data_IF_142362273084
#
_entry.id   IF_142362273084
#
_cell.length_a   1.000
_cell.length_b   1.000
_cell.length_c   1.000
_cell.angle_alpha   90.00
_cell.angle_beta   90.00
_cell.angle_gamma   90.00
#
_symmetry.space_group_name_H-M   'P 1'
#
loop_
_entity.id
_entity.type
_entity.pdbx_description
1 polymer ?
#
# COMPACT_ATOMS: atom_id res chain seq x y z
N UNK A 1 -4.61 -7.95 1.27
CA UNK A 1 -4.35 -6.73 1.00
C UNK A 1 -3.30 -7.10 -0.59
N UNK A 2 -3.04 -5.97 -1.36
CA UNK A 2 -2.34 -5.50 -2.29
C UNK A 2 -1.30 -5.06 -2.76
N UNK A 3 -0.08 -5.60 -2.96
CA UNK A 3 1.29 -4.64 -3.02
C UNK A 3 1.01 -4.60 -4.58
N UNK A 4 1.45 -3.17 -4.90
CA UNK A 4 1.96 -3.03 -6.19
C UNK A 4 3.14 -2.39 -5.92
N UNK A 5 4.29 -2.20 -6.99
CA UNK A 5 5.48 -1.94 -6.91
C UNK A 5 5.78 -1.63 -8.32
N UNK A 6 5.75 -0.24 -8.73
CA UNK A 6 5.88 0.29 -10.19
C UNK A 6 7.18 1.43 -9.98
N UNK A 7 8.04 0.58 -10.69
CA UNK A 7 10.06 1.82 -10.28
C UNK A 7 10.04 2.00 -8.71
N UNK A 8 9.88 3.30 -8.61
CA UNK A 8 10.26 3.47 -7.82
C UNK A 8 8.70 4.48 -6.28
N UNK A 9 8.00 3.42 -6.58
CA UNK A 9 6.48 3.36 -6.05
C UNK A 9 5.76 2.54 -5.77
N UNK A 10 5.66 2.65 -4.65
CA UNK A 10 5.21 1.19 -3.79
C UNK A 10 3.41 1.63 -2.96
N UNK A 11 2.52 0.74 -3.96
CA UNK A 11 1.28 1.17 -3.18
C UNK A 11 1.20 -0.33 -2.69
N UNK A 12 0.23 0.01 -1.23
CA UNK A 12 -0.96 -0.48 -0.55
C UNK A 12 -2.22 -0.49 -0.96
N UNK A 13 -3.41 -1.56 -1.32
CA UNK A 13 -4.58 -1.41 -1.38
C UNK A 13 -5.13 -2.18 -0.53
N UNK A 14 -5.78 -1.77 0.69
CA UNK A 14 -6.65 -2.63 1.64
C UNK A 14 -8.28 -2.77 0.77
N UNK A 15 -8.45 -3.84 1.34
CA UNK A 15 -9.79 -4.31 1.40
C UNK A 15 -11.01 -3.31 2.86
N UNK A 16 -12.52 -3.51 2.78
CA UNK A 16 -12.50 -2.75 4.30
C UNK A 16 -12.54 -3.88 5.32
N UNK A 17 -12.61 -5.07 4.86
CA UNK A 17 -12.36 -6.28 6.11
C UNK A 17 -10.83 -5.59 6.73
N UNK A 18 -9.63 -5.44 6.08
CA UNK A 18 -8.55 -5.02 5.93
C UNK A 18 -8.59 -4.00 6.86
N UNK A 19 -8.83 -3.02 6.20
CA UNK A 19 -9.05 -1.45 7.04
C UNK A 19 -9.12 -1.81 8.54
N UNK A 20 -10.70 -2.38 8.53
CA UNK A 20 -11.46 -2.99 10.17
C UNK A 20 -10.59 -3.24 10.77
N UNK A 21 -9.39 -4.58 10.57
CA UNK A 21 -8.54 -5.17 11.29
C UNK A 21 -7.28 -4.34 11.65
N UNK A 22 -7.36 -3.83 10.56
CA UNK A 22 -5.65 -2.80 10.75
C UNK A 22 -6.38 -1.57 12.10
N UNK A 23 -7.34 -0.91 12.09
CA UNK A 23 -8.02 -0.13 12.57
C UNK A 23 -7.86 -0.33 14.47
N UNK A 24 -8.63 -1.51 14.10
CA UNK A 24 -8.70 -2.81 15.74
C UNK A 24 -7.46 -3.06 15.70
N UNK A 25 -6.73 -3.59 15.07
CA UNK A 25 -5.53 -4.67 15.61
C UNK A 25 -4.12 -3.54 15.52
N UNK A 26 -4.30 -2.66 14.65
CA UNK A 26 -2.94 -1.56 14.60
C UNK A 26 -1.91 -2.56 13.61
N UNK A 27 -2.54 -3.31 12.66
CA UNK A 27 -1.30 -4.06 12.08
C UNK A 27 -1.83 -5.05 11.20
N UNK A 28 -1.83 -5.09 9.52
CA UNK A 28 -2.49 -6.24 8.98
C UNK A 28 -0.79 -6.25 8.10
N UNK A 29 -0.82 -7.92 8.10
CA UNK A 29 -0.20 -8.51 7.00
C UNK A 29 -0.64 -9.40 6.13
N UNK A 30 0.78 -9.47 5.00
CA UNK A 30 -0.02 -10.84 4.00
C UNK A 30 1.85 -11.35 3.81
N UNK A 31 1.93 -12.50 3.12
CA UNK A 31 2.93 -12.97 2.46
C UNK A 31 2.30 -13.58 0.93
N UNK A 32 3.53 -13.93 -0.14
CA UNK A 32 3.35 -14.60 -1.01
C UNK A 32 4.70 -15.46 -1.13
N UNK A 33 4.58 -16.40 -0.99
CA UNK A 33 5.44 -18.10 -1.13
C UNK A 33 6.40 -18.22 -2.48
N UNK A 34 7.44 -18.32 -2.23
CA UNK A 34 8.31 -18.20 -3.65
C UNK A 34 8.95 -19.70 -3.43
N UNK A 35 8.69 -20.43 -2.23
CA UNK A 35 9.26 -21.92 -2.49
C UNK A 35 9.78 -22.05 -0.92
N UNK A 36 10.11 -23.43 -0.50
CA UNK A 36 10.74 -23.40 1.09
C UNK A 36 11.70 -22.29 1.56
N UNK A 37 11.07 -22.22 2.37
CA UNK A 37 12.12 -20.79 3.35
C UNK A 37 12.07 -19.58 2.12
N UNK A 38 11.19 -19.65 1.18
CA UNK A 38 11.26 -18.36 0.63
C UNK A 38 10.19 -17.65 0.78
N UNK A 39 9.95 -16.90 0.86
CA UNK A 39 8.63 -15.71 0.87
C UNK A 39 8.86 -14.04 0.96
N UNK A 40 8.11 -13.38 0.72
CA UNK A 40 7.80 -11.81 0.62
C UNK A 40 7.28 -11.43 1.33
N UNK A 41 7.20 -10.99 2.52
CA UNK A 41 6.02 -10.31 3.72
C UNK A 41 5.51 -9.25 3.19
N UNK A 42 4.43 -8.81 3.40
CA UNK A 42 4.78 -7.08 3.37
C UNK A 42 3.31 -6.88 4.31
N UNK A 43 3.27 -5.43 5.44
CA UNK A 43 2.50 -4.87 6.03
C UNK A 43 2.54 -3.87 5.84
N UNK A 44 1.18 -3.25 7.01
CA UNK A 44 1.14 -2.08 7.50
C UNK A 44 0.68 -1.82 8.76
N UNK A 45 1.22 -1.01 9.23
CA UNK A 45 1.56 -0.91 10.41
C UNK A 45 1.37 0.31 11.34
N UNK A 46 0.21 0.83 12.40
CA UNK A 46 0.60 1.78 12.84
C UNK A 46 1.56 2.22 13.74
N UNK A 47 2.21 3.50 13.95
CA UNK A 47 2.91 3.55 14.94
C UNK A 47 2.11 4.97 15.51
N UNK A 48 3.11 5.23 16.88
CA UNK A 48 2.52 6.24 17.80
C UNK A 48 3.17 7.59 17.02
N UNK A 49 4.37 7.75 16.66
CA UNK A 49 4.90 9.11 16.02
C UNK A 49 5.33 8.46 14.96
N UNK A 50 6.03 9.52 13.92
CA UNK A 50 6.86 9.98 13.09
C UNK A 50 6.06 9.91 11.64
N UNK A 51 6.11 9.09 10.87
CA UNK A 51 6.30 9.83 9.30
C UNK A 51 5.61 8.29 8.48
N UNK A 52 4.77 8.44 7.65
CA UNK A 52 4.46 7.45 6.85
C UNK A 52 5.63 7.39 5.96
N UNK A 53 6.23 5.97 5.99
CA UNK A 53 7.26 5.18 5.70
C UNK A 53 7.11 3.91 5.50
N UNK A 54 8.81 3.17 4.81
CA UNK A 54 8.64 1.90 4.46
C UNK A 54 10.23 1.75 4.70
N UNK A 55 10.11 0.67 5.35
CA UNK A 55 11.66 -0.09 5.15
C UNK A 55 11.48 -1.84 4.37
N UNK A 56 12.57 -2.26 3.83
CA UNK A 56 12.42 -3.13 3.36
C UNK A 56 13.85 -3.81 4.72
N UNK A 57 13.67 -5.47 4.39
CA UNK A 57 14.61 -6.05 5.51
C UNK A 57 13.80 -7.42 5.71
N UNK A 58 15.49 -8.23 5.10
CA UNK A 58 15.24 -9.59 5.69
C UNK A 58 13.61 -10.47 4.79
N UNK A 59 13.39 -10.08 3.68
CA UNK A 59 12.44 -10.22 2.56
C UNK A 59 10.94 -9.81 3.05
N UNK A 60 11.18 -8.81 4.32
CA UNK A 60 10.05 -8.46 4.86
C UNK A 60 9.61 -6.50 4.55
N UNK A 61 8.47 -6.26 3.61
CA UNK A 61 8.04 -4.84 3.70
C UNK A 61 7.56 -4.08 4.61
N UNK A 62 7.88 -3.31 5.17
CA UNK A 62 6.72 -2.76 6.68
C UNK A 62 6.42 -1.58 6.18
N UNK A 63 5.22 -1.24 5.78
CA UNK A 63 4.83 0.25 5.65
C UNK A 63 4.21 0.69 7.17
N UNK A 64 5.02 1.87 7.41
CA UNK A 64 4.46 2.47 9.47
C UNK A 64 3.48 2.97 8.69
N UNK A 65 2.84 3.76 9.43
CA UNK A 65 1.64 5.02 9.30
C UNK A 65 1.40 5.74 10.75
N UNK A 66 1.84 6.50 11.08
CA UNK A 66 1.74 7.47 12.14
C UNK A 66 0.17 7.62 13.01
N UNK A 67 -0.31 7.09 13.80
CA UNK A 67 -1.66 7.17 14.49
C UNK A 67 -2.65 8.35 14.09
N UNK A 68 -1.94 9.50 14.13
CA UNK A 68 -2.29 10.44 13.51
C UNK A 68 -3.28 11.25 12.07
N UNK A 69 -2.06 10.22 11.53
CA UNK A 69 -3.09 9.73 9.45
C UNK A 69 -3.58 8.85 9.63
N UNK A 70 -3.45 7.67 10.72
CA UNK A 70 -3.88 6.47 9.92
C UNK A 70 -5.63 6.49 10.64
N UNK A 71 -5.79 7.42 11.65
CA UNK A 71 -7.08 7.00 12.64
C UNK A 71 -8.21 7.73 11.45
N UNK A 72 -7.67 8.78 11.10
CA UNK A 72 -8.74 9.95 10.41
C UNK A 72 -8.70 8.79 8.87
N UNK A 73 -7.98 8.29 8.24
CA UNK A 73 -7.85 7.62 7.10
C UNK A 73 -9.09 6.25 7.26
N UNK A 74 -9.00 5.50 8.38
CA UNK A 74 -9.91 4.38 8.89
C UNK A 74 -10.53 4.98 9.19
N UNK A 75 -11.56 5.61 9.75
CA UNK A 75 -12.38 6.14 10.45
C UNK A 75 -13.67 6.81 9.45
N UNK A 76 -13.08 8.07 8.57
CA UNK A 76 -13.56 8.81 7.46
C UNK A 76 -13.59 8.00 5.88
N UNK A 77 -14.23 8.54 5.05
CA UNK A 77 -14.01 8.11 3.72
C UNK A 77 -13.10 8.72 3.07
N UNK A 78 -12.04 9.10 3.63
CA UNK A 78 -10.81 9.48 2.91
C UNK A 78 -9.95 8.11 2.20
N UNK A 79 -9.94 8.28 1.08
CA UNK A 79 -9.53 7.48 0.27
C UNK A 79 -8.26 6.71 0.57
N UNK A 80 -6.89 7.56 0.78
CA UNK A 80 -5.87 7.42 0.54
C UNK A 80 -5.04 8.46 1.36
N UNK A 81 -3.24 7.78 1.72
CA UNK A 81 -2.57 8.20 2.09
C UNK A 81 -1.41 8.84 1.61
N UNK A 82 -0.60 9.58 1.13
CA UNK A 82 0.89 9.38 0.46
C UNK A 82 1.53 10.12 1.04
N UNK A 83 2.89 9.67 0.49
CA UNK A 83 4.08 10.46 1.35
C UNK A 83 5.24 10.05 -0.02
N UNK A 84 5.78 10.87 0.15
CA UNK A 84 8.03 10.73 -0.58
C UNK A 84 9.23 10.57 0.50
N UNK A 85 9.27 9.38 0.31
CA UNK A 85 10.84 8.87 1.14
C UNK A 85 12.02 9.05 0.32
N UNK A 86 12.89 9.91 1.06
CA UNK A 86 14.19 9.48 0.41
C UNK A 86 14.97 8.46 1.07
N UNK A 87 15.94 7.99 -0.09
CA UNK A 87 16.36 7.02 -0.23
C UNK A 87 17.76 7.06 0.14
N UNK A 88 18.76 8.30 0.65
CA UNK A 88 19.22 8.41 0.85
C UNK A 88 20.74 8.56 -0.30
N UNK A 89 20.15 8.17 -1.41
CA UNK A 89 21.18 8.24 -2.54
C UNK A 89 20.97 9.64 -3.42
N UNK A 90 19.78 10.31 -3.33
CA UNK A 90 19.20 11.55 -4.19
C UNK A 90 17.95 10.93 -4.91
N UNK A 91 17.29 9.44 -4.19
CA UNK A 91 16.04 9.31 -5.15
C UNK A 91 15.52 9.29 -3.98
N UNK A 92 14.12 9.27 -4.30
CA UNK A 92 12.56 9.37 -3.97
C UNK A 92 11.95 8.14 -3.88
N UNK A 93 11.26 7.56 -2.96
CA UNK A 93 10.52 6.61 -3.00
C UNK A 93 9.05 6.87 -2.34
N UNK A 94 8.05 6.40 -3.64
CA UNK A 94 6.81 7.07 -3.05
C UNK A 94 6.26 6.25 -2.71
N UNK A 95 5.07 6.54 -1.62
CA UNK A 95 4.54 5.80 -0.91
C UNK A 95 2.89 5.88 -1.14
N UNK A 96 2.32 4.91 -1.35
CA UNK A 96 0.63 5.20 -1.27
C UNK A 96 0.14 3.84 -0.62
N UNK A 97 -1.09 4.43 0.29
CA UNK A 97 -1.94 3.79 0.99
C UNK A 97 -3.31 3.83 0.58
N UNK A 98 -3.95 2.83 0.14
CA UNK A 98 -5.35 3.20 0.03
C UNK A 98 -6.19 1.96 0.09
N UNK A 99 -7.52 2.22 0.05
CA UNK A 99 -8.68 1.72 0.31
C UNK A 99 -8.94 1.04 -1.20
N UNK A 100 -9.59 -0.19 -1.41
CA UNK A 100 -9.77 -0.56 -2.25
C UNK A 100 -11.15 -1.00 -2.75
N UNK A 101 -11.82 0.04 -3.46
CA UNK A 101 -12.72 0.29 -3.94
C UNK A 101 -13.11 -0.70 -5.43
N UNK A 102 -14.66 -1.07 -5.66
CA UNK A 102 -15.10 -1.69 -6.31
C UNK A 102 -14.73 -1.04 -7.45
N UNK A 103 -14.33 -1.42 -8.95
CA UNK A 103 -13.93 -1.24 -10.10
C UNK A 103 -14.85 -0.83 -11.01
N UNK A 104 -15.09 0.45 -11.27
CA UNK A 104 -16.36 1.46 -12.28
C UNK A 104 -15.91 1.94 -13.52
N UNK A 105 -14.43 1.96 -13.64
CA UNK A 105 -13.58 2.87 -14.57
C UNK A 105 -12.38 2.83 -14.09
N UNK A 106 -11.69 3.61 -15.07
CA UNK A 106 -10.60 3.62 -14.83
C UNK A 106 -9.82 4.46 -13.61
N UNK A 107 -9.05 3.51 -13.08
CA UNK A 107 -8.47 4.15 -11.91
C UNK A 107 -7.31 5.31 -11.78
N UNK A 108 -8.04 6.34 -10.89
CA UNK A 108 -7.96 7.43 -11.11
C UNK A 108 -5.59 7.40 -10.29
N UNK A 109 -5.04 8.01 -11.26
CA UNK A 109 -3.69 7.65 -10.87
C UNK A 109 -2.71 6.87 -12.07
N UNK A 110 -3.72 6.30 -12.46
CA UNK A 110 -3.33 5.01 -13.90
C UNK A 110 -3.17 5.22 -14.92
N UNK A 111 -2.08 5.34 -16.03
CA UNK A 111 -1.66 5.76 -16.66
C UNK A 111 -1.69 4.74 -18.15
N UNK A 112 -3.15 4.81 -18.87
CA UNK A 112 -3.41 3.34 -19.54
C UNK A 112 -2.64 4.27 -21.03
N UNK A 113 -2.26 5.10 -21.61
CA UNK A 113 -1.66 5.33 -22.87
C UNK A 113 -1.27 4.48 -23.38
N UNK A 114 -0.02 3.74 -22.89
CA UNK A 114 0.82 2.85 -23.66
C UNK A 114 0.13 0.88 -23.07
N UNK A 115 -1.18 1.14 -22.64
CA UNK A 115 -1.23 -0.27 -22.35
C UNK A 115 -2.27 -1.06 -23.50
N UNK A 116 -2.35 -2.44 -23.76
CA UNK A 116 -3.23 -3.12 -24.52
C UNK A 116 -4.28 -2.78 -24.38
N UNK A 117 -5.06 -2.84 -25.78
CA UNK A 117 -6.57 -2.91 -25.38
C UNK A 117 -7.31 -4.14 -24.39
N UNK A 118 -8.26 -3.91 -24.03
CA UNK A 118 -8.56 -5.11 -23.10
C UNK A 118 -9.74 -5.38 -23.85
N UNK A 119 -9.29 -7.16 -24.13
CA UNK A 119 -10.54 -7.47 -24.61
C UNK A 119 -11.88 -8.00 -23.74
N UNK A 120 -11.58 -7.63 -22.59
CA UNK A 120 -12.86 -7.76 -21.61
C UNK A 120 -13.76 -6.43 -21.46
N UNK A 121 -13.04 -5.72 -21.75
CA UNK A 121 -13.82 -4.54 -21.21
C UNK A 121 -14.37 -4.05 -19.88
N UNK A 122 -13.50 -4.56 -18.93
CA UNK A 122 -13.12 -4.70 -17.27
C UNK A 122 -11.93 -4.07 -16.96
N UNK A 123 -12.07 -3.22 -15.92
CA UNK A 123 -11.06 -3.30 -14.80
C UNK A 123 -9.60 -4.04 -14.65
#
# INVERSE_FOLDING_TARGET
MKLRIRGNSLRLRLSRSEVEAFDRDGRVEDSARFGPGARLVYALERVTAGALSATLRDGRVAVTVPSELADPWCRTDQVGLEAEQPTGDGETLRLLVEKDFTCLKTRSGEDESDAFPNPHDHC
#
